data_IF_150628549374
#
_entry.id   IF_150628549374
#
_cell.length_a   1.000
_cell.length_b   1.000
_cell.length_c   1.000
_cell.angle_alpha   90.00
_cell.angle_beta   90.00
_cell.angle_gamma   90.00
#
_symmetry.space_group_name_H-M   'P 1'
#
loop_
_entity.id
_entity.type
_entity.pdbx_description
1 polymer ?
#
# COMPACT_ATOMS: atom_id res chain seq x y z
N UNK A 1 -15.75 -35.96 0.24
CA UNK A 1 -16.68 -35.56 -1.16
C UNK A 1 -16.00 -34.57 -1.93
N UNK A 2 -16.29 -35.08 -2.98
CA UNK A 2 -15.52 -34.70 -4.35
C UNK A 2 -16.60 -33.80 -4.99
N UNK A 3 -16.04 -32.26 -4.60
CA UNK A 3 -17.45 -31.32 -5.38
C UNK A 3 -17.19 -31.50 -6.47
N UNK A 4 -18.27 -30.93 -7.55
CA UNK A 4 -19.35 -31.26 -8.09
C UNK A 4 -17.80 -30.41 -9.68
N UNK A 5 -17.77 -31.01 -10.62
CA UNK A 5 -16.43 -30.13 -12.02
C UNK A 5 -17.18 -28.98 -12.17
N UNK A 6 -18.74 -28.57 -12.28
CA UNK A 6 -19.44 -27.34 -12.53
C UNK A 6 -19.06 -26.45 -11.00
N UNK A 7 -18.99 -26.44 -10.22
CA UNK A 7 -18.80 -26.13 -8.96
C UNK A 7 -17.35 -25.47 -8.60
N UNK A 8 -16.76 -26.09 -9.12
CA UNK A 8 -14.85 -25.93 -9.52
C UNK A 8 -14.80 -24.98 -10.03
N UNK A 9 -15.22 -24.78 -11.39
CA UNK A 9 -14.85 -23.74 -12.47
C UNK A 9 -15.95 -22.42 -11.54
N UNK A 10 -17.08 -22.49 -11.27
CA UNK A 10 -17.39 -21.07 -10.62
C UNK A 10 -16.10 -21.02 -9.06
N UNK A 11 -15.85 -21.35 -7.89
CA UNK A 11 -15.01 -21.41 -7.16
C UNK A 11 -13.57 -20.42 -7.86
N UNK A 12 -12.78 -20.93 -8.90
CA UNK A 12 -11.67 -20.51 -9.23
C UNK A 12 -11.97 -19.14 -9.51
N UNK A 13 -13.16 -18.68 -10.70
CA UNK A 13 -13.34 -17.75 -11.35
C UNK A 13 -14.08 -16.72 -10.10
N UNK A 14 -14.74 -17.06 -9.35
CA UNK A 14 -14.34 -15.89 -7.86
C UNK A 14 -13.26 -15.75 -7.26
N UNK A 15 -12.28 -16.78 -7.15
CA UNK A 15 -10.66 -15.89 -6.22
C UNK A 15 -10.50 -15.24 -7.51
N UNK A 16 -10.03 -15.22 -8.66
CA UNK A 16 -9.41 -15.22 -9.97
C UNK A 16 -10.46 -13.45 -10.10
N UNK A 17 -11.69 -13.58 -10.31
CA UNK A 17 -12.24 -11.89 -10.27
C UNK A 17 -12.05 -11.43 -8.98
N UNK A 18 -11.79 -11.90 -7.55
CA UNK A 18 -11.74 -10.70 -6.32
C UNK A 18 -10.13 -10.28 -6.29
N UNK A 19 -9.28 -10.96 -6.50
CA UNK A 19 -7.88 -11.14 -7.06
C UNK A 19 -8.03 -9.88 -8.09
N UNK A 20 -8.29 -10.12 -8.80
CA UNK A 20 -8.26 -8.22 -10.31
C UNK A 20 -8.94 -7.08 -9.03
N UNK A 21 -10.00 -7.51 -8.95
CA UNK A 21 -10.61 -6.29 -8.08
C UNK A 21 -10.09 -5.79 -6.88
N UNK A 22 -9.21 -6.61 -5.94
CA UNK A 22 -8.41 -5.96 -5.25
C UNK A 22 -7.02 -5.46 -5.24
N UNK A 23 -6.60 -5.97 -6.79
CA UNK A 23 -5.09 -5.52 -7.41
C UNK A 23 -5.62 -4.39 -7.86
N UNK A 24 -6.76 -3.93 -8.27
CA UNK A 24 -6.93 -2.73 -9.06
C UNK A 24 -7.04 -1.56 -7.73
N UNK A 25 -7.81 -1.86 -6.81
CA UNK A 25 -7.84 -1.31 -5.41
C UNK A 25 -6.75 -1.00 -4.89
N UNK A 26 -5.90 -1.55 -4.74
CA UNK A 26 -4.19 -1.83 -4.35
C UNK A 26 -3.66 -0.86 -5.53
N UNK A 27 -3.98 -0.68 -6.32
CA UNK A 27 -3.06 0.00 -7.55
C UNK A 27 -3.86 1.55 -7.04
N UNK A 28 -5.03 1.81 -7.35
CA UNK A 28 -5.83 3.11 -6.86
C UNK A 28 -5.19 3.99 -5.19
N UNK A 29 -5.19 3.12 -4.19
CA UNK A 29 -4.69 3.22 -3.12
C UNK A 29 -3.09 3.67 -2.90
N UNK A 30 -1.97 3.19 -4.10
CA UNK A 30 -0.92 3.00 -3.51
C UNK A 30 -0.52 4.78 -4.48
N UNK A 31 -1.62 4.80 -5.64
CA UNK A 31 -1.37 6.16 -6.37
C UNK A 31 -1.82 7.18 -5.48
N UNK A 32 -2.74 7.31 -4.58
CA UNK A 32 -3.33 8.00 -3.93
C UNK A 32 -2.46 8.29 -2.47
N UNK A 33 -1.88 7.55 -1.98
CA UNK A 33 -0.86 7.54 -0.82
C UNK A 33 0.60 8.02 -1.18
N UNK A 34 0.65 8.15 -2.68
CA UNK A 34 2.12 8.37 -3.10
C UNK A 34 1.75 10.35 -3.70
N UNK A 35 0.69 10.09 -4.17
CA UNK A 35 -0.12 11.41 -4.28
C UNK A 35 -0.06 12.34 -2.98
N UNK A 36 -0.56 12.06 -1.90
CA UNK A 36 -1.05 12.93 -0.55
C UNK A 36 0.66 12.88 0.04
N UNK A 37 1.44 11.58 0.05
CA UNK A 37 2.92 11.94 0.37
C UNK A 37 4.16 12.80 -0.43
N UNK A 38 3.40 13.11 -1.66
CA UNK A 38 3.92 13.98 -2.22
C UNK A 38 3.68 15.64 -2.05
N UNK A 39 2.36 15.89 -2.11
CA UNK A 39 1.91 17.30 -1.75
C UNK A 39 2.79 17.13 -0.38
N UNK A 40 2.30 16.85 0.48
CA UNK A 40 2.62 16.54 1.83
C UNK A 40 4.32 17.09 2.03
N UNK A 41 5.08 16.55 1.04
CA UNK A 41 6.33 16.98 1.03
C UNK A 41 6.87 18.41 0.47
N UNK A 42 6.06 18.51 -0.59
CA UNK A 42 5.96 20.00 -1.62
C UNK A 42 5.63 21.31 -0.07
N UNK A 43 4.69 21.24 0.48
CA UNK A 43 4.14 21.88 1.24
C UNK A 43 4.83 22.25 2.68
N UNK A 44 5.19 20.74 3.18
CA UNK A 44 6.27 21.15 4.35
C UNK A 44 7.59 21.76 4.05
N UNK A 45 8.15 21.73 2.61
CA UNK A 45 9.24 22.28 2.40
C UNK A 45 9.06 23.96 1.73
N UNK A 46 7.61 24.08 1.41
CA UNK A 46 7.71 25.80 1.32
C UNK A 46 7.18 26.42 2.34
N UNK A 47 6.51 26.49 3.50
CA UNK A 47 6.05 27.22 4.28
C UNK A 47 6.19 26.61 5.82
N UNK A 48 6.71 28.28 6.30
CA UNK A 48 6.77 28.21 7.55
C UNK A 48 5.23 28.39 8.59
N UNK A 49 4.97 27.65 9.18
CA UNK A 49 3.60 27.65 9.75
C UNK A 49 2.46 27.01 9.01
N UNK A 50 3.33 26.10 8.12
CA UNK A 50 2.14 24.81 8.44
C UNK A 50 1.41 24.37 8.59
N UNK A 51 -0.36 23.98 8.54
CA UNK A 51 -1.21 23.74 9.39
C UNK A 51 -1.07 22.22 9.04
N UNK A 52 -0.50 20.80 9.91
CA UNK A 52 -0.14 19.98 9.40
C UNK A 52 -1.64 18.84 9.91
N UNK A 53 -2.04 19.35 10.37
CA UNK A 53 -3.42 18.58 10.83
C UNK A 53 -4.14 18.11 9.92
N UNK A 54 -4.99 18.94 8.58
CA UNK A 54 -5.89 18.20 7.94
C UNK A 54 -4.72 16.97 6.91
N UNK A 55 -3.91 17.69 6.60
CA UNK A 55 -2.69 17.08 5.94
C UNK A 55 -2.35 15.76 6.68
N UNK A 56 -2.02 16.02 7.78
CA UNK A 56 -1.52 14.16 8.49
C UNK A 56 -2.94 13.38 8.67
N UNK A 57 -4.11 14.06 8.71
CA UNK A 57 -5.56 13.06 8.67
C UNK A 57 -6.25 12.49 7.46
N UNK A 58 -5.76 13.27 6.72
CA UNK A 58 -5.71 12.61 4.91
C UNK A 58 -4.66 11.66 4.48
N UNK A 59 -3.83 11.61 5.29
CA UNK A 59 -2.52 10.61 5.14
C UNK A 59 -2.78 9.49 5.86
N UNK A 60 -3.37 9.98 7.15
CA UNK A 60 -3.66 8.51 8.16
C UNK A 60 -4.66 7.97 7.44
N UNK A 61 -5.67 8.50 6.93
CA UNK A 61 -6.77 7.45 5.70
C UNK A 61 -6.36 7.09 5.11
N UNK A 62 -5.67 7.59 3.98
CA UNK A 62 -5.05 6.86 2.62
C UNK A 62 -4.21 5.59 2.66
N UNK A 63 -3.14 5.89 3.88
CA UNK A 63 -2.77 5.03 4.55
C UNK A 63 -3.28 4.01 4.77
N UNK A 64 -4.12 3.90 6.22
CA UNK A 64 -4.86 2.86 6.44
C UNK A 64 -6.33 2.04 5.33
N UNK A 65 -6.75 2.59 3.98
CA UNK A 65 -7.27 1.99 2.85
C UNK A 65 -5.85 1.58 2.14
N UNK A 66 -4.63 2.00 2.22
CA UNK A 66 -3.81 1.09 1.04
C UNK A 66 -3.31 -0.74 2.25
N UNK A 67 -3.27 -0.09 3.43
CA UNK A 67 -3.00 -1.05 4.37
C UNK A 67 -4.04 -2.39 4.26
N UNK A 68 -4.88 -1.81 4.39
CA UNK A 68 -6.59 -3.14 4.03
C UNK A 68 -6.48 -3.48 2.90
N UNK A 69 -5.98 -2.63 1.48
CA UNK A 69 -5.91 -2.88 0.12
C UNK A 69 -5.26 -4.15 -0.27
N UNK A 70 -4.06 -3.81 0.58
CA UNK A 70 -2.59 -4.99 0.67
C UNK A 70 -3.12 -6.17 1.30
N UNK A 71 -3.73 -6.06 2.50
CA UNK A 71 -3.76 -7.08 2.89
C UNK A 71 -5.26 -8.19 2.58
N UNK A 72 -5.81 -7.57 1.47
CA UNK A 72 -7.17 -8.45 0.60
C UNK A 72 -6.15 -9.30 -0.37
N UNK A 73 -5.21 -8.16 -1.03
CA UNK A 73 -4.66 -9.04 -2.13
C UNK A 73 -3.76 -10.16 -1.24
N UNK A 74 -3.13 -10.35 -0.25
CA UNK A 74 -1.86 -10.95 0.06
C UNK A 74 -2.84 -12.33 0.38
N UNK A 75 -4.20 -12.15 1.31
CA UNK A 75 -5.34 -13.03 2.05
C UNK A 75 -5.88 -13.74 0.08
N UNK A 76 -6.12 -13.38 -0.56
CA UNK A 76 -6.79 -13.95 -1.81
C UNK A 76 -5.37 -14.63 -2.67
N UNK A 77 -4.52 -14.40 -2.61
CA UNK A 77 -3.12 -15.20 -3.37
C UNK A 77 -2.96 -16.31 -2.39
N UNK A 78 -2.88 -16.29 -1.12
CA UNK A 78 -2.80 -17.46 -0.38
C UNK A 78 -3.85 -18.57 -0.62
N UNK A 79 -5.32 -17.75 -0.34
CA UNK A 79 -6.35 -18.98 -0.87
C UNK A 79 -6.28 -19.15 -2.63
N UNK A 80 -5.66 -18.08 -3.52
CA UNK A 80 -5.30 -18.90 -4.74
C UNK A 80 -4.24 -19.85 -5.06
N UNK A 81 -3.15 -19.31 -4.38
CA UNK A 81 -1.93 -20.76 -4.13
C UNK A 81 -2.27 -22.19 -3.49
N UNK A 82 -3.26 -21.76 -2.46
CA UNK A 82 -3.83 -22.96 -2.35
C UNK A 82 -4.85 -23.85 -2.60
N UNK A 83 -5.55 -23.28 -3.75
CA UNK A 83 -6.40 -23.92 -4.66
C UNK A 83 -5.47 -23.86 -5.95
N UNK A 84 -4.64 -23.84 -6.05
CA UNK A 84 -3.66 -24.22 -7.56
C UNK A 84 -3.19 -25.34 -7.25
N UNK A 85 -2.59 -25.42 -5.68
CA UNK A 85 -1.91 -26.67 -5.52
C UNK A 85 -3.11 -27.52 -5.50
N UNK A 86 -3.97 -27.91 -4.68
CA UNK A 86 -5.34 -28.37 -4.77
C UNK A 86 -5.48 -29.22 -6.64
N UNK A 87 -5.52 -28.76 -7.23
CA UNK A 87 -5.83 -28.60 -8.55
C UNK A 87 -4.56 -28.97 -9.25
N UNK A 88 -3.21 -28.83 -9.13
CA UNK A 88 -2.19 -29.25 -9.67
C UNK A 88 -1.73 -27.96 -10.73
N UNK A 89 -2.11 -26.70 -10.75
CA UNK A 89 -2.73 -25.68 -11.77
C UNK A 89 -0.96 -24.80 -11.63
N UNK A 90 0.02 -25.58 -12.19
CA UNK A 90 0.93 -24.47 -12.06
C UNK A 90 1.03 -23.11 -12.57
N UNK A 91 -0.10 -22.55 -13.56
CA UNK A 91 0.18 -21.38 -14.18
C UNK A 91 -0.54 -20.50 -13.22
N UNK A 92 -1.57 -21.33 -12.47
CA UNK A 92 -2.56 -20.40 -11.24
C UNK A 92 -1.60 -20.13 -10.30
N UNK A 93 -1.02 -21.56 -9.88
CA UNK A 93 0.00 -20.92 -8.40
C UNK A 93 1.05 -19.78 -8.98
N UNK A 94 1.87 -19.71 -9.91
CA UNK A 94 2.79 -18.87 -10.46
C UNK A 94 2.27 -17.37 -10.75
N UNK A 95 0.94 -17.39 -11.03
CA UNK A 95 -0.23 -15.98 -10.88
C UNK A 95 -0.40 -15.35 -9.70
N UNK A 96 -0.75 -16.00 -9.06
CA UNK A 96 -0.73 -15.81 -7.33
C UNK A 96 0.39 -15.41 -6.64
N UNK A 97 1.14 -16.01 -6.64
CA UNK A 97 2.93 -16.23 -6.26
C UNK A 97 3.41 -14.20 -6.56
N UNK A 98 3.27 -13.78 -8.35
CA UNK A 98 3.79 -12.85 -8.57
C UNK A 98 2.97 -11.76 -7.87
N UNK A 99 1.87 -11.74 -7.81
CA UNK A 99 0.68 -11.08 -7.17
C UNK A 99 1.03 -10.28 -6.13
N UNK A 100 1.55 -11.62 -4.62
CA UNK A 100 2.45 -11.39 -3.60
C UNK A 100 3.60 -10.57 -3.69
N UNK A 101 4.49 -10.94 -4.45
CA UNK A 101 5.89 -10.77 -4.38
C UNK A 101 5.85 -9.17 -5.15
N UNK A 102 4.82 -8.63 -6.31
CA UNK A 102 4.77 -7.63 -6.72
C UNK A 102 4.24 -6.32 -5.46
N UNK A 103 4.07 -7.29 -4.19
CA UNK A 103 3.48 -5.88 -3.22
C UNK A 103 4.53 -5.51 -2.69
N UNK A 104 5.88 -5.85 -2.52
CA UNK A 104 7.33 -5.60 -1.65
C UNK A 104 8.04 -4.57 -2.26
N UNK A 105 7.88 -4.57 -3.96
CA UNK A 105 8.92 -3.22 -4.65
C UNK A 105 7.62 -2.21 -4.01
N UNK A 106 6.77 -2.24 -4.56
CA UNK A 106 5.47 -0.98 -3.96
C UNK A 106 5.93 -0.71 -3.08
N UNK A 107 5.74 -1.22 -1.53
CA UNK A 107 5.10 -0.97 0.07
C UNK A 107 7.38 -0.10 0.26
N UNK A 108 8.38 -0.94 -0.76
CA UNK A 108 9.56 -0.25 -0.49
C UNK A 108 9.96 1.61 -1.31
N UNK A 109 8.97 1.27 -2.18
CA UNK A 109 9.00 2.41 -2.89
C UNK A 109 8.26 3.77 -2.14
N UNK A 110 7.31 3.15 -0.69
CA UNK A 110 6.34 4.47 -0.56
C UNK A 110 7.41 4.55 0.68
N UNK A 111 7.79 3.16 1.25
CA UNK A 111 9.10 3.32 2.94
C UNK A 111 9.86 4.17 2.07
N UNK A 112 10.46 4.91 1.17
CA UNK A 112 11.65 6.31 0.72
C UNK A 112 11.06 7.49 0.29
N UNK A 113 9.93 7.61 0.17
CA UNK A 113 8.83 8.77 0.13
C UNK A 113 8.97 8.73 1.85
N UNK A 114 8.18 7.93 2.78
CA UNK A 114 7.66 8.40 4.02
C UNK A 114 9.20 8.42 4.64
N UNK A 115 10.21 7.73 4.69
CA UNK A 115 11.14 8.16 5.30
C UNK A 115 11.86 9.36 4.43
N UNK A 116 11.96 9.95 3.82
CA UNK A 116 12.19 11.03 2.92
C UNK A 116 10.84 12.25 3.69
N UNK A 117 9.98 12.69 3.78
CA UNK A 117 9.36 12.97 4.49
C UNK A 117 9.66 13.72 6.21
N UNK A 118 9.53 12.46 6.50
CA UNK A 118 10.05 12.31 8.46
C UNK A 118 11.69 13.56 8.70
N UNK A 119 12.48 12.89 7.16
CA UNK A 119 13.72 13.56 7.61
C UNK A 119 13.42 14.88 7.49
N UNK A 120 12.86 15.43 6.67
CA UNK A 120 12.61 16.81 6.01
C UNK A 120 11.99 17.21 7.45
N UNK A 121 11.01 16.88 8.20
CA UNK A 121 10.35 17.22 9.32
C UNK A 121 11.41 17.69 10.45
N UNK A 122 12.21 16.35 10.88
CA UNK A 122 13.39 16.49 12.08
C UNK A 122 13.81 17.37 11.18
N UNK A 123 14.58 17.82 10.49
CA UNK A 123 15.71 19.19 10.22
C UNK A 123 15.20 20.20 10.53
N UNK A 124 13.62 20.41 9.89
CA UNK A 124 13.17 21.76 10.53
C UNK A 124 12.78 21.83 11.90
N UNK A 125 12.59 21.17 12.34
CA UNK A 125 12.44 21.43 14.12
C UNK A 125 13.40 21.28 14.77
N UNK A 126 15.03 20.86 13.93
CA UNK A 126 16.34 20.99 14.64
C UNK A 126 16.77 22.53 14.39
N UNK A 127 16.35 23.14 13.30
CA UNK A 127 16.98 24.12 13.20
C UNK A 127 16.11 25.96 13.54
N UNK A 128 14.53 25.06 13.62
CA UNK A 128 13.99 26.23 14.85
C UNK A 128 14.28 25.99 16.65
N UNK A 129 14.98 25.19 16.58
CA UNK A 129 15.47 24.89 17.99
C UNK A 129 16.87 25.75 18.25
N UNK A 130 17.40 25.27 17.04
CA UNK A 130 18.92 26.51 17.71
C UNK A 130 18.92 27.33 16.97
N UNK A 131 17.86 28.53 15.90
CA UNK A 131 17.49 29.48 16.15
C UNK A 131 17.15 30.40 17.55
N UNK A 132 16.01 29.82 18.12
CA UNK A 132 15.65 29.79 19.68
C UNK A 132 16.73 30.06 20.81
N UNK A 133 17.85 29.17 20.52
CA UNK A 133 19.08 29.83 21.51
C UNK A 133 19.80 30.19 21.44
N UNK A 134 19.53 30.87 20.03
CA UNK A 134 20.58 32.14 19.40
C UNK A 134 20.01 33.57 19.93
N UNK A 135 18.78 33.71 20.54
CA UNK A 135 18.02 34.56 20.74
C UNK A 135 18.32 35.28 22.11
N UNK A 136 19.17 34.06 22.95
CA UNK A 136 18.63 34.23 24.37
C UNK A 136 19.74 34.33 24.85
#
# INVERSE_FOLDING_TARGET
MEKNPKQKKTDEYVICRFQFWSGLWFLVSLVMLISVAIALYIKLKSEEGFNFIPYGISYSVVFGIFFISAMLVIINSIKGILLAKKKNDRKMFVRFLLAVILIIPFVSIYAIFASSISLIHYKKYENEAISTQLVV
#
